data_IF_820665836133
#
_entry.id   IF_820665836133
#
_cell.length_a   1.000
_cell.length_b   1.000
_cell.length_c   1.000
_cell.angle_alpha   90.00
_cell.angle_beta   90.00
_cell.angle_gamma   90.00
#
_symmetry.space_group_name_H-M   'P 1'
#
loop_
_entity.id
_entity.type
_entity.pdbx_description
1 polymer ?
#
# COMPACT_ATOMS: atom_id res chain seq x y z
N UNK A 1 -9.06 1.07 -27.74
CA UNK A 1 -7.95 1.37 -26.84
C UNK A 1 -8.87 1.58 -25.68
N UNK A 2 -8.39 1.01 -24.56
CA UNK A 2 -8.59 1.85 -23.41
C UNK A 2 -8.06 3.32 -22.81
N UNK A 3 -8.87 3.45 -22.17
CA UNK A 3 -8.16 4.89 -21.34
C UNK A 3 -8.05 4.64 -19.73
N UNK A 4 -6.04 4.93 -19.63
CA UNK A 4 -5.78 4.31 -18.35
C UNK A 4 -5.25 5.34 -17.48
N UNK A 5 -5.83 5.71 -16.16
CA UNK A 5 -4.64 6.16 -15.48
C UNK A 5 -4.05 5.65 -14.17
N UNK A 6 -2.74 6.32 -14.64
CA UNK A 6 -1.37 6.12 -13.32
C UNK A 6 -1.91 7.11 -12.43
N UNK A 7 -1.77 6.50 -11.36
CA UNK A 7 -1.78 7.91 -10.37
C UNK A 7 0.27 7.83 -9.82
N UNK A 8 0.38 9.12 -9.67
CA UNK A 8 2.16 9.18 -9.59
C UNK A 8 2.80 9.94 -11.32
N UNK A 9 4.32 9.71 -10.85
CA UNK A 9 4.60 10.95 -12.18
C UNK A 9 6.50 9.68 -11.92
N UNK A 10 6.91 8.96 -11.17
CA UNK A 10 8.39 8.65 -10.90
C UNK A 10 8.50 7.69 -12.04
N UNK A 11 9.57 6.73 -11.85
CA UNK A 11 10.16 5.93 -12.55
C UNK A 11 9.91 5.23 -12.65
N UNK A 12 9.23 4.17 -11.97
CA UNK A 12 8.04 3.03 -11.66
C UNK A 12 6.88 3.22 -12.76
N UNK A 13 6.22 4.83 -13.05
CA UNK A 13 5.02 4.93 -13.03
C UNK A 13 5.77 5.02 -15.19
N UNK A 14 6.53 5.56 -15.25
CA UNK A 14 7.02 6.22 -16.19
C UNK A 14 6.80 4.68 -17.57
N UNK A 15 7.88 3.48 -16.99
CA UNK A 15 8.41 2.09 -17.25
C UNK A 15 6.44 1.41 -17.15
N UNK A 16 5.66 1.67 -16.53
CA UNK A 16 4.18 1.28 -16.57
C UNK A 16 3.54 1.49 -17.98
N UNK A 17 3.82 2.92 -18.26
CA UNK A 17 3.12 3.76 -19.31
C UNK A 17 4.01 3.33 -20.76
N UNK A 18 5.08 2.98 -20.68
CA UNK A 18 5.75 1.85 -21.22
C UNK A 18 5.19 1.26 -21.95
N UNK A 19 4.81 0.17 -21.03
CA UNK A 19 4.61 -1.49 -21.18
C UNK A 19 3.06 -1.10 -21.90
N UNK A 20 2.20 0.19 -21.50
CA UNK A 20 0.86 -0.14 -21.85
C UNK A 20 0.69 1.24 -22.91
N UNK A 21 1.77 1.30 -23.73
CA UNK A 21 1.94 2.48 -24.38
C UNK A 21 0.85 2.20 -25.77
N UNK A 22 0.02 1.07 -26.01
CA UNK A 22 -0.85 0.61 -26.70
C UNK A 22 -2.26 1.39 -26.54
N UNK A 23 -2.83 2.04 -25.17
CA UNK A 23 -3.72 2.21 -24.54
C UNK A 23 -3.32 4.06 -24.20
N UNK A 24 -4.72 4.50 -24.16
CA UNK A 24 -4.71 5.71 -23.87
C UNK A 24 -4.04 6.01 -22.03
N UNK A 25 -3.03 6.86 -22.13
CA UNK A 25 -2.09 6.97 -20.81
C UNK A 25 -2.59 8.39 -20.35
N UNK A 26 -3.13 8.29 -19.48
CA UNK A 26 -3.13 9.61 -18.13
C UNK A 26 -2.29 9.11 -16.82
N UNK A 27 -1.13 10.26 -16.35
CA UNK A 27 -1.26 10.63 -15.26
C UNK A 27 -1.74 11.69 -14.54
N UNK A 28 -1.39 11.23 -13.09
CA UNK A 28 -2.18 12.29 -12.28
C UNK A 28 -1.67 11.97 -11.18
N UNK A 29 -1.23 13.07 -10.42
CA UNK A 29 -0.74 12.80 -8.81
C UNK A 29 -1.63 13.73 -7.94
N UNK A 30 -2.74 13.36 -7.14
CA UNK A 30 -3.60 13.55 -6.93
C UNK A 30 -3.76 12.93 -5.60
N UNK A 31 -4.00 13.20 -3.93
CA UNK A 31 -4.38 12.49 -2.93
C UNK A 31 -5.84 12.65 -2.68
N UNK A 32 -6.33 13.89 -2.91
CA UNK A 32 -8.01 13.94 -2.83
C UNK A 32 -8.77 12.88 -3.62
N UNK A 33 -9.39 11.65 -2.89
CA UNK A 33 -10.25 10.90 -3.81
C UNK A 33 -11.18 11.12 -5.07
N UNK A 34 -11.68 12.77 -4.34
CA UNK A 34 -12.79 13.00 -5.09
C UNK A 34 -12.45 13.85 -6.55
N UNK A 35 -10.86 14.22 -6.88
CA UNK A 35 -10.94 15.18 -7.39
C UNK A 35 -10.37 13.57 -8.67
N UNK A 36 -9.66 12.66 -7.93
CA UNK A 36 -9.06 11.65 -8.63
C UNK A 36 -10.21 11.39 -9.25
N UNK A 37 -11.75 10.60 -8.63
CA UNK A 37 -13.07 10.61 -8.88
C UNK A 37 -13.61 11.50 -10.39
N UNK A 38 -13.38 12.37 -9.94
CA UNK A 38 -13.95 13.47 -11.15
C UNK A 38 -13.00 13.53 -12.00
N UNK A 39 -11.69 13.10 -12.33
CA UNK A 39 -11.06 12.87 -13.28
C UNK A 39 -11.19 11.54 -14.12
N UNK A 40 -11.56 10.87 -13.38
CA UNK A 40 -11.89 9.52 -14.04
C UNK A 40 -13.25 9.77 -14.93
N UNK A 41 -14.03 10.34 -14.44
CA UNK A 41 -15.57 10.77 -15.41
C UNK A 41 -14.89 11.64 -16.47
N UNK A 42 -14.18 12.61 -16.33
CA UNK A 42 -13.92 13.70 -17.14
C UNK A 42 -12.85 13.30 -18.48
N UNK A 43 -12.11 11.96 -17.96
CA UNK A 43 -11.43 11.33 -19.17
C UNK A 43 -11.95 10.26 -19.54
N UNK A 44 -12.71 9.93 -19.05
CA UNK A 44 -13.46 8.35 -19.33
C UNK A 44 -12.94 6.84 -18.96
N UNK A 45 -12.04 7.34 -17.82
CA UNK A 45 -10.84 6.12 -17.69
C UNK A 45 -11.49 4.78 -17.27
N UNK A 46 -10.92 3.76 -17.96
CA UNK A 46 -11.51 2.58 -17.51
C UNK A 46 -10.48 1.80 -16.69
N UNK A 47 -9.50 2.29 -16.36
CA UNK A 47 -8.32 1.26 -15.39
C UNK A 47 -7.81 2.23 -14.55
N UNK A 48 -7.90 2.27 -13.47
CA UNK A 48 -6.86 3.29 -12.55
C UNK A 48 -6.12 1.91 -11.97
N UNK A 49 -4.19 2.54 -12.45
CA UNK A 49 -3.51 1.92 -11.39
C UNK A 49 -2.65 2.65 -10.46
N UNK A 50 -3.09 2.72 -9.11
CA UNK A 50 -2.06 3.36 -8.02
C UNK A 50 -0.67 2.79 -8.05
N UNK A 51 -0.16 3.18 -8.53
CA UNK A 51 0.89 2.91 -8.62
C UNK A 51 2.26 3.11 -7.24
N UNK A 52 1.79 4.01 -6.25
CA UNK A 52 2.07 3.98 -4.61
C UNK A 52 1.14 3.26 -4.04
N UNK A 53 2.02 2.65 -3.14
CA UNK A 53 1.21 1.85 -1.95
C UNK A 53 0.29 2.95 -0.97
N UNK A 54 0.65 4.31 -1.16
CA UNK A 54 0.49 5.26 0.02
C UNK A 54 -1.39 5.29 -0.41
N UNK A 55 -1.91 5.14 -2.05
CA UNK A 55 -2.68 5.42 -2.77
C UNK A 55 -3.57 3.98 -2.07
N UNK A 56 -3.39 3.10 -2.40
CA UNK A 56 -3.61 1.44 -1.72
C UNK A 56 -4.13 1.68 -0.37
N UNK A 57 -3.37 1.83 0.66
CA UNK A 57 -3.01 2.05 2.22
C UNK A 57 -4.33 2.75 2.63
N UNK A 58 -4.14 4.29 1.50
CA UNK A 58 -5.70 5.18 2.07
C UNK A 58 -7.24 4.44 1.64
N UNK A 59 -6.98 3.51 0.87
CA UNK A 59 -8.27 3.28 0.42
C UNK A 59 -8.63 3.46 -1.00
N UNK A 60 -7.99 4.16 -1.38
CA UNK A 60 -8.62 4.69 -3.47
C UNK A 60 -9.14 3.47 -4.11
N UNK A 61 -9.04 1.79 -3.90
CA UNK A 61 -9.57 1.40 -4.99
C UNK A 61 -11.17 1.01 -4.06
N UNK A 62 -11.18 0.99 -2.53
CA UNK A 62 -12.39 0.99 -2.14
C UNK A 62 -13.08 2.11 -2.34
N UNK A 63 -12.79 3.79 -2.32
CA UNK A 63 -13.82 4.89 -2.43
C UNK A 63 -13.67 4.70 -4.12
N UNK A 64 -13.30 4.41 -5.18
CA UNK A 64 -13.75 4.20 -6.78
C UNK A 64 -14.55 3.39 -6.93
N UNK A 65 -14.32 1.97 -6.12
CA UNK A 65 -15.38 0.75 -6.76
C UNK A 65 -16.65 1.19 -6.16
N UNK A 66 -16.75 1.81 -5.07
CA UNK A 66 -18.10 2.18 -4.03
C UNK A 66 -19.08 3.30 -5.36
N UNK A 67 -18.44 4.23 -5.89
CA UNK A 67 -18.88 5.11 -7.03
C UNK A 67 -18.58 5.33 -7.91
N UNK A 68 -18.06 4.18 -8.75
CA UNK A 68 -17.84 4.54 -9.93
C UNK A 68 -17.67 2.95 -10.55
N UNK A 69 -18.94 2.66 -10.87
CA UNK A 69 -19.01 0.76 -11.42
C UNK A 69 -18.48 0.09 -12.26
N UNK A 70 -18.53 1.20 -13.50
CA UNK A 70 -17.32 0.67 -14.56
C UNK A 70 -16.02 0.88 -14.80
N UNK A 71 -15.11 1.25 -13.89
CA UNK A 71 -14.06 1.56 -13.81
C UNK A 71 -12.91 0.93 -12.56
N UNK A 72 -12.65 0.06 -13.67
CA UNK A 72 -11.55 -0.60 -12.80
C UNK A 72 -10.37 -0.30 -12.00
N UNK A 73 -9.80 -0.63 -10.76
CA UNK A 73 -8.86 -0.33 -9.69
C UNK A 73 -7.92 -1.32 -10.16
N UNK A 74 -6.46 -1.35 -10.33
CA UNK A 74 -5.60 -2.30 -9.83
C UNK A 74 -5.06 -2.39 -8.40
N UNK A 75 -4.57 -3.29 -8.22
CA UNK A 75 -4.23 -3.37 -6.56
C UNK A 75 -5.32 -4.16 -5.43
N UNK A 76 -4.77 -4.40 -4.20
CA UNK A 76 -5.38 -4.44 -3.36
C UNK A 76 -6.47 -3.55 -2.80
N UNK A 77 -7.51 -3.80 -1.93
CA UNK A 77 -8.33 -3.03 -1.11
C UNK A 77 -7.40 -2.18 -0.07
N UNK A 78 -8.19 -1.72 0.86
CA UNK A 78 -7.64 -0.85 1.88
C UNK A 78 -7.35 -2.11 3.16
N UNK A 79 -8.12 -2.84 3.31
CA UNK A 79 -7.91 -3.80 4.37
C UNK A 79 -6.52 -4.80 3.45
N UNK A 80 -6.62 -5.39 2.69
CA UNK A 80 -5.52 -6.01 1.80
C UNK A 80 -4.15 -5.40 1.85
N UNK A 81 -4.03 -4.06 1.90
CA UNK A 81 -2.93 -3.34 1.68
C UNK A 81 -2.11 -3.08 2.95
N UNK A 82 -2.83 -3.21 4.14
CA UNK A 82 -2.28 -3.37 5.13
C UNK A 82 -0.97 -4.51 5.53
N UNK A 83 -0.87 -5.12 4.69
CA UNK A 83 0.13 -6.10 4.46
C UNK A 83 1.44 -5.24 4.29
N UNK A 84 1.49 -4.19 3.32
CA UNK A 84 2.39 -3.75 3.13
C UNK A 84 2.71 -2.16 3.98
N UNK A 85 1.12 -1.92 3.96
CA UNK A 85 1.25 -0.74 5.35
C UNK A 85 1.37 -0.31 6.88
N UNK A 86 1.49 -1.49 7.14
CA UNK A 86 1.46 -2.07 8.96
C UNK A 86 2.40 -3.21 8.72
N UNK A 87 3.75 -2.81 9.47
CA UNK A 87 4.63 -4.04 9.58
C UNK A 87 4.25 -4.72 11.03
N UNK A 88 3.10 -4.45 11.78
CA UNK A 88 2.48 -5.14 12.61
C UNK A 88 1.69 -5.55 12.02
N UNK A 89 0.69 -5.78 10.94
CA UNK A 89 -0.55 -6.30 10.96
C UNK A 89 0.52 -7.76 10.33
N UNK A 90 1.60 -7.47 9.30
CA UNK A 90 1.85 -8.06 8.51
C UNK A 90 2.31 -9.02 9.42
N UNK A 91 3.91 -8.96 10.74
CA UNK A 91 4.24 -9.79 11.28
C UNK A 91 3.24 -10.87 11.79
N UNK A 92 1.92 -10.02 12.78
CA UNK A 92 1.26 -10.73 13.24
C UNK A 92 0.40 -11.45 11.81
N UNK A 93 0.00 -11.33 11.25
CA UNK A 93 -0.17 -12.52 10.18
C UNK A 93 0.59 -13.91 9.59
N UNK A 94 1.95 -13.22 9.88
CA UNK A 94 2.86 -14.29 9.46
C UNK A 94 2.75 -15.11 10.43
N UNK A 95 2.95 -14.74 12.37
CA UNK A 95 3.20 -15.51 13.14
C UNK A 95 1.76 -16.33 13.33
N UNK A 96 0.42 -16.13 13.07
CA UNK A 96 -0.79 -17.10 13.21
C UNK A 96 -0.60 -17.97 12.00
N UNK A 97 0.22 -17.53 11.31
CA UNK A 97 0.33 -18.56 9.82
C UNK A 97 1.24 -19.25 10.27
N UNK A 98 1.88 -19.15 11.24
CA UNK A 98 3.82 -20.05 11.24
C UNK A 98 4.12 -20.09 10.23
N UNK A 99 4.50 -18.70 9.39
CA UNK A 99 5.24 -18.33 8.14
C UNK A 99 6.80 -17.72 8.72
N UNK A 100 7.61 -18.34 8.35
CA UNK A 100 9.05 -18.22 9.08
C UNK A 100 9.22 -16.18 8.82
N UNK A 101 9.68 -15.46 9.88
CA UNK A 101 9.89 -14.30 9.81
C UNK A 101 10.82 -13.69 11.05
N UNK A 102 11.49 -12.88 10.91
CA UNK A 102 12.41 -12.53 12.19
C UNK A 102 11.23 -12.03 13.16
N UNK A 103 12.00 -12.20 14.37
CA UNK A 103 10.99 -12.12 15.65
C UNK A 103 11.31 -10.27 15.86
N UNK A 104 9.92 -10.60 16.39
CA UNK A 104 9.18 -9.16 16.39
C UNK A 104 8.68 -8.71 17.84
N UNK A 105 8.87 -7.49 18.35
CA UNK A 105 7.93 -6.98 19.51
C UNK A 105 6.89 -5.74 18.72
N UNK A 106 5.97 -5.31 19.59
CA UNK A 106 5.06 -4.30 19.11
C UNK A 106 4.78 -3.84 20.51
N UNK A 107 4.86 -2.54 20.76
CA UNK A 107 5.16 -1.74 22.07
C UNK A 107 3.80 -0.36 21.49
N UNK A 108 3.11 -0.11 22.54
CA UNK A 108 1.84 0.90 22.70
C UNK A 108 2.92 2.02 23.25
N UNK A 109 3.41 1.92 24.31
CA UNK A 109 4.25 2.77 25.11
C UNK A 109 5.66 3.00 25.16
N UNK A 110 6.34 4.09 25.17
CA UNK A 110 7.88 4.05 25.44
C UNK A 110 8.52 3.02 26.60
N UNK A 111 7.28 3.69 27.68
CA UNK A 111 8.32 2.26 28.77
C UNK A 111 8.12 0.90 28.65
N UNK A 112 6.85 0.19 27.72
CA UNK A 112 7.60 -0.78 27.21
C UNK A 112 8.27 -1.19 26.30
N UNK A 113 9.05 -0.14 25.58
CA UNK A 113 10.07 -0.05 24.93
C UNK A 113 11.67 -0.71 25.20
N UNK A 114 11.51 0.38 26.42
CA UNK A 114 12.49 0.84 27.61
C UNK A 114 12.73 -0.96 28.01
N UNK A 115 11.88 -1.52 28.63
CA UNK A 115 11.85 -2.47 29.61
C UNK A 115 12.05 -3.55 28.50
N UNK A 116 11.19 -3.52 27.45
CA UNK A 116 12.00 -4.59 26.43
C UNK A 116 13.54 -4.60 26.56
N UNK A 117 14.48 -3.55 26.09
CA UNK A 117 15.44 -3.37 25.62
C UNK A 117 16.23 -3.97 26.30
N UNK A 118 16.08 -3.38 27.80
CA UNK A 118 16.74 -4.11 28.90
C UNK A 118 16.99 -5.14 28.89
N UNK A 119 15.52 -6.02 28.91
CA UNK A 119 15.55 -7.59 28.66
C UNK A 119 16.04 -7.88 27.98
N UNK A 120 16.20 -7.92 26.61
CA UNK A 120 16.50 -7.85 25.31
C UNK A 120 18.41 -8.02 25.47
N UNK A 121 19.14 -7.22 26.02
CA UNK A 121 20.22 -6.70 26.66
C UNK A 121 21.05 -7.54 27.45
N UNK A 122 20.61 -8.01 28.49
CA UNK A 122 20.85 -8.55 29.56
C UNK A 122 20.33 -10.62 29.29
N UNK A 123 19.89 -10.81 28.08
CA UNK A 123 19.50 -11.92 28.04
C UNK A 123 20.30 -12.43 26.92
N UNK A 124 20.88 -11.11 26.17
CA UNK A 124 21.96 -11.48 25.44
C UNK A 124 23.53 -11.51 26.03
N UNK A 125 23.79 -11.03 26.82
CA UNK A 125 25.00 -11.15 27.57
C UNK A 125 25.60 -12.45 28.66
N UNK A 126 23.73 -12.64 28.76
CA UNK A 126 23.97 -13.96 29.81
C UNK A 126 23.98 -15.32 28.28
N UNK A 127 24.05 -15.35 27.27
CA UNK A 127 23.83 -16.27 26.06
C UNK A 127 25.45 -15.97 25.47
N UNK A 128 26.37 -14.89 25.89
CA UNK A 128 27.66 -15.16 25.70
C UNK A 128 28.77 -15.87 27.09
N UNK A 129 28.31 -16.60 27.88
CA UNK A 129 29.06 -17.21 28.97
C UNK A 129 28.32 -18.71 28.27
#
# INVERSE_FOLDING_TARGET
>A
MNNILILGNGGREKVIAEKLKNHNIHFYSENHFQKIRQFCLEKNIDLVIPSSEVYLCSGIKDALQKTLKNVKVYGPNKFQAKLEGSKYFSKKIMNELNLPTAEFAYFKTFNDVSTYIETFYKKKENKIL
#
